data_IF_712135067442
#
_entry.id   IF_712135067442
#
_cell.length_a   1.000
_cell.length_b   1.000
_cell.length_c   1.000
_cell.angle_alpha   90.00
_cell.angle_beta   90.00
_cell.angle_gamma   90.00
#
_symmetry.space_group_name_H-M   'P 1'
#
loop_
_entity.id
_entity.type
_entity.pdbx_description
1 polymer ?
#
# COMPACT_ATOMS: atom_id res chain seq x y z
N UNK A 1 -8.85 -13.41 15.23
CA UNK A 1 -8.20 -12.96 13.99
C UNK A 1 -9.57 -13.76 13.04
N UNK A 2 -10.12 -12.99 12.13
CA UNK A 2 -10.56 -12.91 11.24
C UNK A 2 -10.27 -13.29 9.56
N UNK A 3 -10.38 -15.07 9.59
CA UNK A 3 -10.05 -15.39 8.18
C UNK A 3 -11.10 -14.60 7.26
N UNK A 4 -10.14 -13.88 6.25
CA UNK A 4 -10.65 -13.61 5.39
C UNK A 4 -11.02 -14.40 3.89
N UNK A 5 -12.12 -14.67 3.45
CA UNK A 5 -12.06 -15.06 1.80
C UNK A 5 -11.94 -14.18 0.97
N UNK A 6 -11.03 -14.79 0.26
CA UNK A 6 -10.50 -13.84 -1.34
C UNK A 6 -11.65 -14.51 -2.24
N UNK A 7 -12.09 -13.97 -2.78
CA UNK A 7 -12.56 -14.37 -4.18
C UNK A 7 -12.15 -14.24 -5.13
N UNK A 8 -11.33 -14.77 -6.55
CA UNK A 8 -10.92 -14.11 -7.98
C UNK A 8 -12.59 -14.72 -9.06
N UNK A 9 -12.61 -13.95 -9.63
CA UNK A 9 -13.61 -14.14 -10.41
C UNK A 9 -12.63 -13.86 -12.11
N UNK A 10 -13.58 -14.44 -13.38
CA UNK A 10 -13.69 -13.99 -14.95
C UNK A 10 -14.43 -14.46 -15.72
N UNK A 11 -14.82 -13.21 -17.01
CA UNK A 11 -15.86 -13.14 -17.66
C UNK A 11 -15.37 -14.33 -18.57
N UNK A 12 -14.25 -14.85 -18.38
CA UNK A 12 -13.98 -16.06 -19.50
C UNK A 12 -14.27 -17.34 -18.85
N UNK A 13 -15.18 -18.52 -19.22
CA UNK A 13 -15.35 -19.04 -18.53
C UNK A 13 -14.37 -20.51 -18.93
N UNK A 14 -13.28 -20.62 -19.83
CA UNK A 14 -12.54 -21.38 -20.40
C UNK A 14 -10.83 -20.85 -19.70
N UNK A 15 -10.98 -19.75 -19.10
CA UNK A 15 -9.87 -18.89 -18.84
C UNK A 15 -9.30 -19.97 -17.18
N UNK A 16 -7.72 -19.98 -17.46
CA UNK A 16 -7.15 -20.43 -16.42
C UNK A 16 -6.83 -18.69 -15.32
N UNK A 17 -7.33 -18.86 -14.46
CA UNK A 17 -6.92 -17.31 -13.34
C UNK A 17 -5.59 -18.04 -12.23
N UNK A 18 -4.41 -17.60 -12.57
CA UNK A 18 -3.61 -17.49 -11.81
C UNK A 18 -2.92 -16.53 -11.28
N UNK A 19 -2.33 -16.69 -9.78
CA UNK A 19 -2.46 -15.68 -8.73
C UNK A 19 -1.10 -15.76 -7.89
N UNK A 20 -0.04 -15.03 -7.50
CA UNK A 20 0.70 -14.82 -6.82
C UNK A 20 0.06 -14.14 -5.11
N UNK A 21 0.92 -14.49 -3.52
CA UNK A 21 0.82 -14.52 -2.58
C UNK A 21 1.80 -12.90 -2.23
N UNK A 22 2.76 -13.07 -2.72
CA UNK A 22 3.87 -12.00 -2.59
C UNK A 22 4.18 -10.78 -3.56
N UNK A 23 3.41 -10.75 -4.07
CA UNK A 23 3.01 -9.32 -5.17
C UNK A 23 4.03 -9.78 -6.66
N UNK A 24 4.55 -10.74 -6.66
CA UNK A 24 5.18 -11.14 -7.86
C UNK A 24 4.30 -11.26 -8.94
N UNK A 25 4.71 -11.30 -10.01
CA UNK A 25 3.70 -10.73 -11.42
C UNK A 25 3.13 -12.63 -11.92
N UNK A 26 2.18 -12.91 -11.73
CA UNK A 26 1.40 -13.95 -12.19
C UNK A 26 2.15 -14.78 -13.47
N UNK A 27 2.93 -15.65 -13.44
CA UNK A 27 3.34 -16.54 -14.58
C UNK A 27 2.53 -17.35 -14.90
N UNK A 28 2.99 -17.86 -16.51
CA UNK A 28 2.32 -19.88 -16.32
C UNK A 28 2.53 -20.71 -16.11
N UNK A 29 3.29 -20.26 -14.72
CA UNK A 29 3.72 -21.48 -13.45
C UNK A 29 3.03 -21.42 -11.83
N UNK A 30 2.34 -20.00 -12.22
CA UNK A 30 1.98 -19.47 -10.69
C UNK A 30 0.73 -20.05 -10.20
N UNK A 31 0.49 -20.31 -9.16
CA UNK A 31 -0.59 -21.24 -8.47
C UNK A 31 -1.88 -20.94 -8.91
N UNK A 32 -2.64 -21.43 -9.72
CA UNK A 32 -3.90 -21.80 -10.35
C UNK A 32 -5.15 -21.28 -8.89
N UNK A 33 -5.87 -20.43 -9.67
CA UNK A 33 -7.10 -20.45 -8.83
C UNK A 33 -8.06 -21.30 -8.42
N UNK A 34 -8.43 -22.49 -7.90
CA UNK A 34 -9.60 -23.33 -7.63
C UNK A 34 -10.91 -22.83 -6.94
N UNK A 35 -10.88 -21.82 -6.29
CA UNK A 35 -11.77 -21.58 -5.27
C UNK A 35 -11.16 -20.42 -4.08
N UNK A 36 -12.18 -20.11 -3.19
CA UNK A 36 -11.93 -18.69 -2.84
C UNK A 36 -10.37 -19.26 -1.52
N UNK A 37 -9.67 -18.14 -1.44
CA UNK A 37 -8.69 -18.72 -0.41
C UNK A 37 -8.57 -17.44 0.51
N UNK A 38 -8.01 -18.25 2.28
CA UNK A 38 -8.36 -17.83 2.99
C UNK A 38 -6.62 -16.76 3.53
N UNK A 39 -7.15 -15.37 3.33
CA UNK A 39 -6.32 -14.93 3.88
C UNK A 39 -5.97 -14.52 5.32
N UNK A 40 -5.02 -14.68 5.42
CA UNK A 40 -4.58 -15.17 7.27
C UNK A 40 -3.45 -14.52 7.42
N UNK A 41 -2.32 -13.37 6.75
CA UNK A 41 -1.33 -12.20 6.87
C UNK A 41 -1.80 -11.39 5.85
N UNK A 42 -1.06 -10.09 6.43
CA UNK A 42 -0.77 -9.59 5.14
C UNK A 42 -0.16 -10.01 4.48
N UNK A 43 -0.90 -9.47 2.74
CA UNK A 43 -0.41 -10.19 1.83
C UNK A 43 -0.36 -9.42 0.10
N UNK A 44 0.17 -9.40 -0.46
CA UNK A 44 0.10 -8.57 -1.96
C UNK A 44 -0.64 -9.61 -3.22
N UNK A 45 -1.68 -9.91 -2.83
CA UNK A 45 -2.56 -10.30 -4.36
C UNK A 45 -2.14 -10.52 -5.44
N UNK A 46 -1.64 -10.70 -6.11
CA UNK A 46 -1.75 -10.31 -7.74
C UNK A 46 -2.20 -11.86 -8.94
N UNK A 47 -3.21 -11.19 -9.68
CA UNK A 47 -4.17 -12.26 -10.64
C UNK A 47 -4.14 -11.80 -12.01
N UNK A 48 -3.63 -13.02 -12.50
CA UNK A 48 -4.01 -12.83 -14.30
C UNK A 48 -4.90 -13.79 -14.57
N UNK A 49 -5.87 -13.54 -15.87
CA UNK A 49 -5.92 -14.95 -16.62
C UNK A 49 -5.52 -15.12 -17.93
N UNK A 50 -5.55 -16.09 -18.46
CA UNK A 50 -4.83 -16.84 -19.10
C UNK A 50 -5.58 -17.72 -19.70
N UNK A 51 -5.82 -17.05 -21.67
CA UNK A 51 -7.06 -17.61 -21.97
C UNK A 51 -6.46 -18.85 -22.98
N UNK A 52 -7.00 -20.17 -23.39
CA UNK A 52 -6.45 -21.01 -24.02
C UNK A 52 -5.76 -20.82 -25.78
N UNK A 53 -5.99 -19.68 -25.75
CA UNK A 53 -5.23 -19.09 -27.09
C UNK A 53 -3.85 -18.58 -27.13
N UNK A 54 -3.50 -18.39 -25.59
CA UNK A 54 -2.11 -18.09 -25.47
C UNK A 54 -2.08 -16.23 -24.43
N UNK A 55 -3.62 -15.71 -24.95
CA UNK A 55 -3.43 -14.32 -24.72
C UNK A 55 -3.43 -14.24 -23.02
N UNK A 56 -3.15 -13.35 -22.42
CA UNK A 56 -3.19 -13.27 -20.71
C UNK A 56 -3.48 -11.53 -20.42
N UNK A 57 -4.37 -11.59 -19.41
CA UNK A 57 -5.01 -10.04 -19.16
C UNK A 57 -4.44 -9.32 -18.53
N UNK A 58 -4.22 -8.37 -18.55
CA UNK A 58 -3.51 -6.92 -17.90
C UNK A 58 -3.62 -7.65 -15.84
N UNK A 59 -2.67 -7.37 -15.09
CA UNK A 59 -2.44 -7.88 -13.75
C UNK A 59 -3.36 -6.72 -13.65
N UNK A 60 -3.86 -7.48 -12.06
CA UNK A 60 -4.76 -7.20 -11.07
C UNK A 60 -3.93 -7.29 -9.89
N UNK A 61 -4.24 -6.16 -9.09
CA UNK A 61 -3.92 -6.65 -7.67
C UNK A 61 -4.17 -6.03 -6.16
N UNK A 62 -4.59 -6.73 -5.61
CA UNK A 62 -4.83 -6.47 -4.18
C UNK A 62 -4.54 -6.66 -3.28
N UNK A 63 -4.23 -5.31 -2.08
CA UNK A 63 -3.43 -5.87 -0.83
C UNK A 63 -4.53 -6.19 0.75
N UNK A 64 -3.80 -6.93 0.93
CA UNK A 64 -4.46 -7.05 2.45
C UNK A 64 -3.66 -6.98 3.65
N UNK A 65 -3.77 -5.82 4.56
CA UNK A 65 -3.05 -5.39 5.96
C UNK A 65 -3.81 -6.24 6.85
N UNK A 66 -2.99 -6.66 7.39
CA UNK A 66 -3.55 -7.54 8.74
C UNK A 66 -3.23 -6.74 9.94
N UNK A 67 -3.91 -5.31 10.71
CA UNK A 67 -3.57 -4.88 12.20
C UNK A 67 -3.60 -6.01 12.90
N UNK A 68 -2.07 -5.36 13.60
CA UNK A 68 -2.72 -5.99 14.86
C UNK A 68 -3.31 -5.70 15.84
N UNK A 69 -4.04 -6.86 17.02
CA UNK A 69 -4.87 -6.77 18.14
C UNK A 69 -4.80 -5.40 18.35
N UNK A 70 -3.73 -4.82 19.15
CA UNK A 70 -3.83 -3.40 20.00
C UNK A 70 -4.12 -1.90 18.85
N UNK A 71 -3.78 -1.92 18.13
CA UNK A 71 -4.39 -0.54 17.10
C UNK A 71 -5.83 -0.91 16.66
N UNK A 72 -6.57 -2.22 16.29
CA UNK A 72 -7.65 -2.21 15.59
C UNK A 72 -8.94 -1.37 15.76
N UNK A 73 -8.73 -1.01 17.35
CA UNK A 73 -9.33 -0.14 17.74
C UNK A 73 -8.99 1.53 18.04
N UNK A 74 -8.03 1.62 17.02
CA UNK A 74 -7.77 3.07 17.17
C UNK A 74 -8.51 3.71 16.63
N UNK A 75 -8.67 4.91 17.07
CA UNK A 75 -9.19 6.06 16.76
C UNK A 75 -9.11 7.50 16.63
N UNK A 76 -8.84 8.04 15.94
CA UNK A 76 -7.96 9.48 15.61
C UNK A 76 -9.00 10.46 15.62
N UNK A 77 -8.61 12.17 15.75
CA UNK A 77 -9.38 13.37 14.98
C UNK A 77 -8.73 13.38 13.79
N UNK A 78 -7.93 13.56 13.46
CA UNK A 78 -6.92 13.33 12.06
C UNK A 78 -7.02 12.24 10.85
N UNK A 79 -6.30 12.93 9.80
CA UNK A 79 -6.44 11.39 9.12
C UNK A 79 -5.27 10.29 10.03
N UNK A 80 -5.13 9.05 9.21
CA UNK A 80 -4.37 8.13 9.60
C UNK A 80 -4.06 7.32 8.42
N UNK A 81 -2.34 7.28 7.79
CA UNK A 81 -1.88 6.44 7.11
C UNK A 81 -1.52 5.15 8.00
N UNK A 82 -1.68 4.12 7.26
CA UNK A 82 -0.84 3.22 6.93
C UNK A 82 0.06 2.47 6.18
N UNK A 83 1.19 2.28 6.51
CA UNK A 83 1.81 1.56 5.18
C UNK A 83 1.98 0.85 5.75
N UNK A 84 2.54 -0.87 5.15
CA UNK A 84 3.28 -2.06 5.19
C UNK A 84 3.95 -2.55 4.03
N UNK A 85 5.23 -3.00 4.36
CA UNK A 85 5.95 -3.40 3.21
C UNK A 85 6.13 -5.07 3.62
N UNK A 86 4.99 -5.43 3.93
CA UNK A 86 4.97 -7.22 4.13
C UNK A 86 5.91 -7.88 4.44
N UNK A 87 6.64 -7.38 6.10
CA UNK A 87 7.44 -7.96 6.04
C UNK A 87 8.83 -8.02 5.51
N UNK A 88 8.97 -7.24 4.50
CA UNK A 88 10.80 -6.35 3.89
C UNK A 88 11.37 -6.30 4.56
N UNK A 89 11.24 -5.98 6.05
CA UNK A 89 12.44 -5.85 6.98
C UNK A 89 12.48 -3.95 6.90
N UNK A 90 13.52 -3.20 7.40
CA UNK A 90 13.58 -1.81 7.34
C UNK A 90 13.50 -1.35 5.81
N UNK A 91 12.86 -0.18 5.81
CA UNK A 91 12.58 0.53 4.54
C UNK A 91 14.17 1.02 3.74
N UNK A 92 14.95 0.74 3.14
CA UNK A 92 15.78 0.66 2.26
C UNK A 92 15.79 2.61 1.94
N UNK A 93 17.34 3.09 1.98
CA UNK A 93 17.93 4.50 1.71
C UNK A 93 17.99 4.54 0.37
N UNK A 94 18.25 3.71 -0.20
CA UNK A 94 18.79 3.63 -1.39
C UNK A 94 18.27 3.24 -2.99
N UNK A 95 17.36 2.42 -2.94
CA UNK A 95 16.11 2.46 -3.77
C UNK A 95 14.93 2.17 -3.12
N UNK A 96 13.75 2.80 -3.97
CA UNK A 96 12.47 2.09 -3.66
C UNK A 96 11.60 0.48 -3.40
N UNK A 97 11.66 0.35 -2.39
CA UNK A 97 11.24 -1.20 -1.90
C UNK A 97 9.53 -0.91 -2.36
N UNK A 98 9.14 -1.72 -2.74
CA UNK A 98 7.19 -2.52 -2.79
C UNK A 98 6.97 -2.09 -1.82
N UNK A 99 5.69 -1.25 -1.29
CA UNK A 99 5.09 -1.24 -0.05
C UNK A 99 3.27 -0.96 -0.87
N UNK A 100 2.67 -1.03 0.58
CA UNK A 100 0.95 -0.41 0.13
C UNK A 100 1.13 0.34 1.22
N UNK A 101 -0.19 1.49 0.86
CA UNK A 101 -0.28 2.71 1.38
C UNK A 101 -2.03 2.93 1.24
N UNK A 102 -2.36 3.26 2.56
CA UNK A 102 -3.93 3.36 2.74
C UNK A 102 -4.54 4.82 3.70
N UNK A 103 -5.10 5.33 3.22
CA UNK A 103 -5.43 6.57 4.05
C UNK A 103 -6.82 6.54 4.13
N UNK A 104 -7.15 6.96 5.87
CA UNK A 104 -8.79 6.97 6.84
C UNK A 104 -8.80 8.15 7.08
N UNK A 105 -9.42 8.87 6.49
CA UNK A 105 -10.23 10.38 6.79
C UNK A 105 -11.10 10.14 7.84
N UNK A 106 -11.14 10.86 8.90
CA UNK A 106 -12.74 11.08 9.73
C UNK A 106 -13.84 11.06 9.28
N UNK A 107 -14.16 10.21 9.93
CA UNK A 107 -16.11 10.20 9.41
C UNK A 107 -16.86 10.43 10.57
N UNK A 108 -17.34 11.26 10.36
CA UNK A 108 -18.34 11.91 11.97
C UNK A 108 -17.31 12.37 13.27
N UNK A 109 -16.42 12.81 13.20
CA UNK A 109 -15.31 13.39 13.27
C UNK A 109 -14.07 12.41 13.70
N UNK A 110 -14.03 11.43 13.37
CA UNK A 110 -13.10 10.67 13.79
C UNK A 110 -12.90 9.27 12.92
N UNK A 111 -11.64 9.09 12.78
CA UNK A 111 -10.85 8.54 12.09
C UNK A 111 -11.04 6.97 12.48
N UNK A 112 -11.15 5.81 12.03
CA UNK A 112 -11.50 4.31 12.36
C UNK A 112 -11.12 3.19 11.32
N UNK A 113 -10.71 2.54 11.56
CA UNK A 113 -9.98 0.88 11.06
C UNK A 113 -11.19 0.85 10.25
N UNK A 114 -12.49 0.74 10.88
CA UNK A 114 -13.44 -0.13 10.15
C UNK A 114 -14.43 0.64 9.29
N UNK A 115 -13.86 1.95 9.32
CA UNK A 115 -14.43 3.07 7.84
C UNK A 115 -13.25 2.49 6.35
N UNK A 116 -13.78 2.58 5.79
CA UNK A 116 -12.83 2.73 4.27
C UNK A 116 -12.57 3.26 3.70
N UNK A 117 -10.82 2.98 3.28
CA UNK A 117 -9.91 3.84 3.51
C UNK A 117 -10.24 5.02 1.75
N UNK A 118 -10.25 6.00 2.06
CA UNK A 118 -10.02 7.20 1.22
C UNK A 118 -9.09 6.94 -0.18
N UNK A 119 -8.30 6.05 0.61
CA UNK A 119 -6.91 5.65 -0.86
C UNK A 119 -6.57 4.83 -0.16
N UNK A 120 -6.31 4.05 -0.95
CA UNK A 120 -5.65 2.56 -0.75
C UNK A 120 -5.06 2.04 -2.31
N UNK A 121 -3.53 2.04 -2.34
CA UNK A 121 -2.77 1.97 -3.59
C UNK A 121 -1.26 1.50 -2.68
N UNK A 122 -0.57 0.78 -4.22
CA UNK A 122 0.90 0.56 -4.25
C UNK A 122 1.44 1.46 -3.99
N UNK A 123 2.61 1.43 -3.88
CA UNK A 123 3.96 2.92 -3.30
C UNK A 123 4.94 1.69 -3.70
N UNK A 124 5.87 2.34 -4.01
CA UNK A 124 7.63 2.87 -3.74
C UNK A 124 7.73 3.45 -2.49
N UNK A 125 8.93 2.67 -1.75
CA UNK A 125 8.72 3.80 -0.25
C UNK A 125 10.54 3.55 -0.16
N UNK A 126 11.29 4.80 0.49
CA UNK A 126 12.69 4.54 0.91
C UNK A 126 13.03 5.34 1.34
N UNK A 127 13.89 5.25 2.68
CA UNK A 127 14.16 6.36 3.26
C UNK A 127 14.93 7.41 3.05
N UNK A 128 14.51 8.70 3.50
CA UNK A 128 14.86 9.79 2.93
C UNK A 128 15.89 11.02 4.35
N UNK A 129 16.97 11.16 3.88
CA UNK A 129 17.73 12.26 4.36
C UNK A 129 18.75 11.53 4.98
N UNK A 130 20.15 11.77 4.50
CA UNK A 130 21.55 11.09 4.58
C UNK A 130 22.08 11.78 6.20
N UNK A 131 21.42 12.76 7.21
CA UNK A 131 22.11 12.48 8.14
C UNK A 131 20.76 12.49 9.47
N UNK A 132 19.38 12.26 8.99
CA UNK A 132 18.28 11.64 9.71
C UNK A 132 18.01 10.26 9.18
N UNK A 133 18.68 9.29 9.22
CA UNK A 133 18.30 8.04 8.65
C UNK A 133 18.52 7.10 9.55
N UNK A 134 19.34 7.26 11.04
CA UNK A 134 19.74 7.06 12.21
C UNK A 134 18.51 7.31 12.97
N UNK A 135 17.81 8.32 13.17
CA UNK A 135 17.11 8.99 14.07
C UNK A 135 15.60 7.71 14.27
N UNK A 136 14.70 8.36 15.62
CA UNK A 136 13.26 7.25 15.91
C UNK A 136 12.51 7.84 15.17
N UNK A 137 12.26 9.09 14.68
CA UNK A 137 11.63 9.49 13.23
C UNK A 137 12.04 9.79 12.13
N UNK A 138 12.02 9.30 10.66
CA UNK A 138 12.90 9.15 9.66
C UNK A 138 11.59 9.61 8.80
N UNK A 139 12.10 10.64 7.83
CA UNK A 139 11.48 10.87 6.71
C UNK A 139 11.70 10.17 5.54
N UNK A 140 10.38 9.53 4.66
CA UNK A 140 10.12 9.15 3.75
C UNK A 140 9.77 9.62 2.30
N UNK A 141 10.46 9.25 1.68
CA UNK A 141 10.17 9.38 0.01
C UNK A 141 9.06 8.23 -0.17
N UNK A 142 7.84 8.50 -1.13
CA UNK A 142 7.31 7.77 -1.57
C UNK A 142 6.84 7.69 -3.05
N UNK A 143 6.50 7.24 -3.88
CA UNK A 143 5.97 6.98 -5.24
C UNK A 143 4.45 6.26 -4.94
N UNK A 144 3.45 6.91 -6.03
CA UNK A 144 2.35 6.09 -5.81
C UNK A 144 3.06 4.75 -7.32
N UNK A 145 2.46 3.92 -7.18
CA UNK A 145 3.07 3.26 -8.53
C UNK A 145 1.62 2.01 -9.04
N UNK A 146 1.29 2.15 -10.26
CA UNK A 146 0.60 1.34 -10.76
C UNK A 146 1.21 0.09 -10.81
N UNK A 147 0.21 -0.83 -11.90
CA UNK A 147 0.28 -2.33 -11.35
C UNK A 147 2.33 -2.65 -12.33
N UNK A 148 2.66 -2.23 -13.19
CA UNK A 148 4.09 -2.24 -13.35
C UNK A 148 5.17 -1.59 -12.53
N UNK A 149 4.99 -0.94 -11.79
CA UNK A 149 5.55 -0.13 -10.61
C UNK A 149 6.19 0.94 -11.36
N UNK A 150 5.20 1.71 -12.54
CA UNK A 150 5.30 3.01 -12.96
C UNK A 150 4.87 4.27 -12.07
N UNK A 151 4.93 5.36 -11.89
CA UNK A 151 4.70 6.21 -11.56
C UNK A 151 3.37 6.25 -12.05
N UNK A 152 2.12 7.07 -11.19
CA UNK A 152 0.71 6.98 -11.29
C UNK A 152 0.17 8.05 -10.09
N UNK A 153 -0.49 8.92 -10.79
CA UNK A 153 -0.43 10.32 -10.10
C UNK A 153 -1.78 10.29 -9.34
N UNK A 154 -1.96 10.69 -7.90
CA UNK A 154 -2.63 10.52 -6.91
C UNK A 154 -3.00 11.74 -6.06
N UNK A 155 -4.22 12.20 -5.98
CA UNK A 155 -4.55 13.24 -4.60
C UNK A 155 -4.72 12.61 -3.25
N UNK A 156 -4.00 12.74 -2.87
CA UNK A 156 -4.18 12.76 -1.32
C UNK A 156 -4.47 13.22 -0.25
N UNK A 157 -5.46 13.41 0.57
CA UNK A 157 -6.05 14.34 1.20
C UNK A 157 -6.54 15.63 0.52
N UNK A 158 -6.81 15.76 -0.46
CA UNK A 158 -7.53 16.67 -1.57
C UNK A 158 -6.16 17.98 -1.50
N UNK A 159 -4.72 17.39 -2.04
CA UNK A 159 -3.44 17.85 -2.55
C UNK A 159 -3.82 17.54 -3.66
N UNK A 160 -2.52 18.42 -4.40
CA UNK A 160 -2.45 18.08 -5.90
C UNK A 160 -2.13 17.28 -5.72
N UNK A 161 -2.89 17.04 -7.39
CA UNK A 161 -2.53 15.60 -8.14
C UNK A 161 -0.66 14.96 -8.47
N UNK A 162 0.07 14.13 -8.00
CA UNK A 162 1.20 13.94 -7.99
C UNK A 162 1.74 12.36 -7.62
N UNK A 163 2.58 11.90 -8.27
CA UNK A 163 3.31 10.94 -8.13
C UNK A 163 4.01 10.70 -6.85
N UNK A 164 4.93 11.49 -6.53
CA UNK A 164 5.95 11.69 -5.77
C UNK A 164 5.54 12.39 -4.80
N UNK A 165 5.78 11.87 -3.30
CA UNK A 165 5.44 11.96 -1.45
C UNK A 165 6.59 12.24 -1.28
N UNK A 166 6.47 13.22 -0.05
CA UNK A 166 7.35 12.99 1.38
C UNK A 166 6.48 12.30 2.70
N UNK A 167 7.16 11.85 2.95
CA UNK A 167 6.37 12.00 4.49
C UNK A 167 7.39 12.18 5.39
N UNK A 168 6.72 13.93 5.32
CA UNK A 168 8.15 14.42 7.04
C UNK A 168 8.07 13.87 8.04
N UNK A 169 9.25 13.15 8.56
CA UNK A 169 9.37 12.51 9.90
C UNK A 169 9.74 14.17 10.95
N UNK A 170 8.65 14.95 11.37
CA UNK A 170 8.95 16.01 12.52
C UNK A 170 9.72 15.33 13.48
N UNK A 171 11.04 15.60 13.70
CA UNK A 171 12.01 15.57 15.13
C UNK A 171 12.46 16.62 15.81
N UNK A 172 12.36 16.23 17.17
CA UNK A 172 12.77 17.04 18.07
C UNK A 172 12.87 18.75 17.94
N UNK A 173 13.77 18.66 17.04
CA UNK A 173 14.23 20.20 16.32
C UNK A 173 13.28 21.14 15.91
N UNK A 174 12.13 19.95 15.24
CA UNK A 174 11.01 20.52 14.62
C UNK A 174 9.33 20.26 14.70
N UNK A 175 9.28 19.78 16.20
CA UNK A 175 8.14 19.24 16.81
C UNK A 175 6.91 19.91 16.31
N UNK A 176 7.01 21.72 15.97
CA UNK A 176 5.40 22.25 15.80
C UNK A 176 5.78 22.39 14.45
N UNK A 177 6.76 21.89 13.69
CA UNK A 177 6.38 22.16 12.30
C UNK A 177 6.59 23.66 11.63
N UNK A 178 7.73 24.19 12.24
CA UNK A 178 8.12 25.84 12.08
C UNK A 178 8.97 25.64 10.66
N UNK A 179 9.40 24.61 9.90
CA UNK A 179 10.45 24.91 8.70
C UNK A 179 9.56 24.78 7.65
N UNK A 180 8.55 23.86 8.31
CA UNK A 180 7.73 24.07 6.95
C UNK A 180 6.53 25.17 6.76
N UNK A 181 6.43 25.83 7.77
CA UNK A 181 5.85 27.34 7.54
C UNK A 181 6.96 28.25 7.18
N UNK A 182 7.99 28.30 7.71
CA UNK A 182 8.75 29.49 6.72
C UNK A 182 9.23 28.82 5.40
N UNK A 183 8.91 28.19 4.80
CA UNK A 183 9.51 27.83 3.39
C UNK A 183 7.91 28.71 2.55
N UNK A 184 6.90 28.86 2.90
CA UNK A 184 5.90 29.17 2.40
C UNK A 184 5.89 31.11 2.58
N UNK A 185 7.15 32.22 2.94
CA UNK A 185 7.29 33.12 3.28
C UNK A 185 7.43 33.61 1.67
#
# INVERSE_FOLDING_TARGET
>A
MGNTPMTITSESPTAVIRYTRDGSLPGANSTRYTGPVTITSSSRIRARVFEPDGSVSPTVSRSYIMLASNVRNFSSTIPVVVIDSFGGGGVPSGSFEEAFMAIYEPVGGRTSFSNEAVLANRIGIKTRGSSTGGRDKVSYGLEFWDENNEDTDFSPLGMPEESDWILYGAYNFDRAHLRLSLIHI
#
